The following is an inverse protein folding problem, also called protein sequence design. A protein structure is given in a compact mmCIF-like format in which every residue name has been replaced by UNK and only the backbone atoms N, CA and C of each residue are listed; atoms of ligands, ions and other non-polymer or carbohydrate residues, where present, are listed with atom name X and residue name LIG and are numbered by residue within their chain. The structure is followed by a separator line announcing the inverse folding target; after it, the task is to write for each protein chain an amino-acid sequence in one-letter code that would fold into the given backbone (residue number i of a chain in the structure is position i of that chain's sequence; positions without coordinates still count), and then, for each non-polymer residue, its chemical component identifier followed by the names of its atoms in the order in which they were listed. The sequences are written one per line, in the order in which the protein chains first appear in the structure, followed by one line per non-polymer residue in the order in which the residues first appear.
data_IF_665530704948
#
_entry.id   IF_665530704948
#
_cell.length_a   1.000
_cell.length_b   1.000
_cell.length_c   1.000
_cell.angle_alpha   90.00
_cell.angle_beta   90.00
_cell.angle_gamma   90.00
#
_symmetry.space_group_name_H-M   'P 1'
#
loop_
_entity.id
_entity.type
_entity.pdbx_description
1 polymer ?
#
# COMPACT_ATOMS: atom_id res chain seq x y z
N UNK A 1 -0.33 -13.65 -9.62
CA UNK A 1 -0.51 -12.65 -8.80
C UNK A 1 -1.80 -12.32 -9.46
N UNK A 2 -2.86 -12.65 -8.73
CA UNK A 2 -4.07 -12.03 -9.32
C UNK A 2 -4.32 -10.92 -8.37
N UNK A 3 -5.37 -9.66 -9.25
CA UNK A 3 -5.14 -8.19 -8.23
C UNK A 3 -5.97 -8.40 -6.74
N UNK A 4 -6.75 -9.96 -6.43
CA UNK A 4 -6.90 -9.81 -5.26
C UNK A 4 -6.13 -10.09 -4.06
N UNK A 5 -4.99 -11.11 -4.76
CA UNK A 5 -3.72 -11.56 -3.89
C UNK A 5 -3.00 -10.32 -3.62
N UNK A 6 -2.83 -9.06 -4.75
CA UNK A 6 -2.03 -8.32 -4.20
C UNK A 6 -2.38 -7.45 -3.50
N UNK A 7 -4.17 -6.87 -3.54
CA UNK A 7 -4.50 -5.95 -2.40
C UNK A 7 -4.20 -6.75 -1.43
N UNK A 8 -4.44 -8.15 -0.70
CA UNK A 8 -4.59 -8.67 0.25
C UNK A 8 -3.10 -8.19 0.85
N UNK A 9 -1.30 -8.60 -0.05
CA UNK A 9 -0.73 -8.49 0.43
C UNK A 9 -0.29 -7.05 0.88
N UNK A 10 -0.92 -5.76 -0.06
CA UNK A 10 -0.61 -4.53 0.17
C UNK A 10 -0.98 -3.88 1.75
N UNK A 11 -2.44 -4.66 1.75
CA UNK A 11 -2.73 -4.17 3.46
C UNK A 11 -2.05 -4.78 4.34
N UNK A 12 -1.52 -6.25 4.34
CA UNK A 12 -0.41 -6.95 5.00
C UNK A 12 0.65 -5.89 5.12
N UNK A 13 0.86 -5.33 4.25
CA UNK A 13 2.55 -4.84 4.16
C UNK A 13 2.35 -3.15 4.61
N UNK A 14 1.45 -2.60 4.67
CA UNK A 14 0.55 -1.20 4.86
C UNK A 14 1.29 -1.42 6.21
N UNK A 15 0.31 -2.51 7.38
CA UNK A 15 0.19 -2.69 8.93
C UNK A 15 1.69 -3.10 9.16
N UNK A 16 2.04 -3.91 8.28
CA UNK A 16 3.80 -4.03 8.77
C UNK A 16 4.53 -2.87 8.48
N UNK A 17 4.48 -1.88 7.80
CA UNK A 17 5.20 -0.67 7.39
C UNK A 17 4.58 0.64 8.58
N UNK A 18 3.48 0.47 9.03
CA UNK A 18 3.30 1.66 9.98
C UNK A 18 3.49 0.78 11.64
N UNK A 19 3.88 -0.47 11.41
CA UNK A 19 4.68 -1.29 12.81
C UNK A 19 5.76 -0.83 12.81
N UNK A 20 6.58 -1.16 11.32
CA UNK A 20 8.32 -1.16 11.44
C UNK A 20 8.53 0.54 11.58
N UNK A 21 7.59 1.25 11.05
CA UNK A 21 7.85 3.03 11.12
C UNK A 21 7.33 3.18 12.62
N UNK A 22 6.85 2.65 13.33
CA UNK A 22 6.05 3.44 14.98
C UNK A 22 5.19 4.52 14.41
N UNK A 23 5.17 4.41 13.33
CA UNK A 23 3.82 5.10 12.75
C UNK A 23 2.22 4.75 14.16
N UNK A 24 1.57 5.87 14.50
CA UNK A 24 0.08 5.48 14.94
C UNK A 24 -0.63 4.73 13.57
N UNK A 25 -1.47 4.09 14.40
CA UNK A 25 -2.66 3.30 13.24
C UNK A 25 -3.48 4.31 12.11
N UNK A 26 -3.02 5.77 12.20
CA UNK A 26 -3.49 6.80 11.09
C UNK A 26 -2.80 7.77 11.10
N UNK A 27 -1.44 7.11 10.52
CA UNK A 27 -0.40 8.69 9.90
C UNK A 27 -1.12 10.03 9.50
N UNK A 28 -0.95 11.15 10.00
CA UNK A 28 -1.32 12.32 9.40
C UNK A 28 -1.13 12.68 7.90
N UNK A 29 -0.02 12.06 7.70
CA UNK A 29 0.44 12.05 6.13
C UNK A 29 1.09 11.22 5.67
N UNK A 30 1.11 10.05 5.83
CA UNK A 30 1.33 9.01 4.85
C UNK A 30 1.90 8.72 3.65
N UNK A 31 3.44 9.08 3.32
CA UNK A 31 3.45 9.19 1.88
C UNK A 31 3.51 8.17 0.99
N UNK A 32 2.69 7.79 0.17
CA UNK A 32 2.90 6.55 -1.20
C UNK A 32 4.25 6.64 -1.22
N UNK A 33 4.33 7.52 -1.92
CA UNK A 33 5.87 7.20 -2.63
C UNK A 33 6.93 6.59 -1.69
N UNK A 34 7.03 7.00 -0.64
CA UNK A 34 7.80 6.29 0.73
C UNK A 34 7.48 4.83 0.78
N UNK A 35 6.07 4.24 1.10
CA UNK A 35 5.30 3.15 1.49
C UNK A 35 5.89 2.09 -0.26
N UNK A 36 5.63 2.93 -1.18
CA UNK A 36 5.95 2.70 -2.45
C UNK A 36 7.49 1.97 -2.78
N UNK A 37 8.04 2.84 -2.45
CA UNK A 37 9.71 2.49 -2.67
C UNK A 37 10.07 1.20 -1.24
N UNK A 38 9.63 1.47 -0.33
CA UNK A 38 9.83 0.20 0.85
C UNK A 38 9.49 -0.83 0.46
N UNK A 39 8.02 -1.16 -0.24
CA UNK A 39 7.36 -2.16 -0.78
C UNK A 39 8.00 -2.65 -1.98
N UNK A 40 8.32 -1.89 -3.22
CA UNK A 40 9.19 -2.32 -4.19
C UNK A 40 10.60 -3.02 -3.45
N UNK A 41 11.61 -2.14 -2.73
CA UNK A 41 12.11 -2.94 -1.47
C UNK A 41 12.30 -4.26 -1.14
N UNK A 42 11.25 -4.33 -0.29
CA UNK A 42 10.97 -5.55 0.49
C UNK A 42 10.21 -6.86 -0.34
N UNK A 43 9.40 -5.95 -1.51
CA UNK A 43 8.82 -7.14 -2.61
C UNK A 43 8.64 -6.53 -4.06
N UNK A 44 9.17 -6.66 -5.02
CA UNK A 44 9.64 -6.12 -6.12
C UNK A 44 8.51 -7.77 -6.76
N UNK A 45 8.57 -8.58 -6.37
CA UNK A 45 7.80 -9.47 -6.94
C UNK A 45 5.86 -9.18 -6.72
N UNK A 46 5.45 -8.52 -5.49
CA UNK A 46 4.37 -8.28 -5.23
C UNK A 46 4.08 -6.92 -6.10
N UNK A 47 4.42 -6.39 -6.99
CA UNK A 47 4.05 -5.35 -8.11
C UNK A 47 4.66 -5.97 -9.40
N UNK A 48 4.49 -7.11 -9.65
CA UNK A 48 4.50 -7.84 -10.63
C UNK A 48 2.96 -8.21 -11.40
N UNK A 49 2.54 -7.66 -10.62
CA UNK A 49 0.71 -8.75 -11.29
C UNK A 49 0.32 -8.02 -12.43
N UNK A 50 -0.46 -8.41 -13.40
CA UNK A 50 -1.39 -8.22 -14.35
C UNK A 50 -2.67 -7.05 -14.14
N UNK A 51 -2.68 -5.89 -13.70
CA UNK A 51 -3.40 -4.34 -13.68
C UNK A 51 -3.27 -4.04 -15.37
N UNK A 52 -4.76 -3.82 -15.26
CA UNK A 52 -5.66 -3.10 -16.84
C UNK A 52 -4.76 -1.02 -16.86
N UNK A 53 -4.54 -1.10 -15.61
CA UNK A 53 -4.78 0.29 -15.59
C UNK A 53 -3.11 0.99 -15.19
N UNK A 54 -2.74 0.48 -14.07
CA UNK A 54 -1.12 0.71 -13.61
C UNK A 54 -1.24 0.30 -12.25
N UNK A 55 -0.65 -0.36 -11.55
CA UNK A 55 0.17 -1.62 -10.61
C UNK A 55 0.21 -0.48 -9.43
N UNK A 56 1.01 0.66 -9.95
CA UNK A 56 1.03 1.61 -9.29
C UNK A 56 -0.76 2.22 -8.79
N UNK A 57 -1.71 2.88 -9.29
CA UNK A 57 -2.65 3.24 -9.38
C UNK A 57 -3.56 2.58 -8.17
N UNK A 58 -3.62 0.92 -8.37
CA UNK A 58 -4.24 0.20 -7.78
C UNK A 58 -3.75 0.36 -6.45
N UNK A 59 -2.42 -0.03 -6.43
CA UNK A 59 -1.61 -0.04 -4.70
C UNK A 59 -1.98 1.71 -4.09
N UNK A 60 -2.13 2.89 -4.61
CA UNK A 60 -2.15 3.91 -4.12
C UNK A 60 -3.98 3.61 -3.83
N UNK A 61 -4.68 3.11 -4.36
CA UNK A 61 -6.15 3.12 -3.79
C UNK A 61 -6.41 2.29 -2.25
N UNK A 62 -5.60 1.25 -2.77
CA UNK A 62 -5.36 0.16 -1.57
C UNK A 62 -4.78 0.85 -0.37
N UNK A 63 -3.71 1.80 -0.22
CA UNK A 63 -2.84 2.56 0.79
C UNK A 63 -3.66 3.58 1.02
N UNK A 64 -4.87 4.42 0.48
CA UNK A 64 -6.08 5.50 1.36
C UNK A 64 -7.06 4.77 1.83
N UNK A 65 -7.23 3.49 0.98
CA UNK A 65 -8.59 2.60 1.52
C UNK A 65 -7.70 2.28 3.03
N UNK A 66 -6.86 1.77 3.26
CA UNK A 66 -6.45 1.20 4.76
C UNK A 66 -6.21 1.86 5.97
N UNK A 67 -5.12 3.40 4.79
CA UNK A 67 -5.16 4.17 6.07
C UNK A 67 -5.97 5.34 6.78
N UNK A 68 -7.52 4.40 6.17
CA UNK A 68 -8.73 5.38 5.73
C UNK A 68 -8.45 7.01 5.70
N UNK A 69 -7.86 7.56 5.14
CA UNK A 69 -7.82 8.85 4.68
C UNK A 69 -9.10 9.20 4.23
N UNK A 70 -9.99 8.54 3.99
CA UNK A 70 -11.56 8.99 3.73
C UNK A 70 -12.21 9.90 4.95
N UNK A 71 -11.68 10.49 5.76
CA UNK A 71 -12.61 11.23 6.65
C UNK A 71 -12.50 12.57 5.96
N UNK A 72 -11.68 12.86 4.93
CA UNK A 72 -11.61 14.26 3.86
C UNK A 72 -13.18 13.71 2.90
N UNK A 73 -14.18 13.64 3.40
CA UNK A 73 -15.71 13.63 1.88
C UNK A 73 -16.72 14.46 3.28
#
# INVERSE_FOLDING_TARGET
MTKDEAEQGVRYFCTKWAEERGLPHQPENPRFSDFFSWLEQKSPGHLKFRSSTSVRDDVERWFIDEFKQGWRY
#
